data_IF_398723581271
#
_entry.id   IF_398723581271
#
_cell.length_a   1.000
_cell.length_b   1.000
_cell.length_c   1.000
_cell.angle_alpha   90.00
_cell.angle_beta   90.00
_cell.angle_gamma   90.00
#
_symmetry.space_group_name_H-M   'P 1'
#
loop_
_entity.id
_entity.type
_entity.pdbx_description
1 polymer ?
#
# COMPACT_ATOMS: atom_id res chain seq x y z
N UNK A 1 15.40 19.92 -19.23
CA UNK A 1 14.17 20.56 -19.52
C UNK A 1 13.36 20.17 -19.29
N UNK A 2 12.98 18.90 -19.16
CA UNK A 2 11.91 17.73 -19.13
C UNK A 2 11.84 17.79 -17.34
N UNK A 3 12.37 17.59 -16.72
CA UNK A 3 12.44 17.96 -14.76
C UNK A 3 11.50 19.25 -14.76
N UNK A 4 11.88 20.59 -15.13
CA UNK A 4 11.43 21.64 -15.01
C UNK A 4 10.01 22.10 -15.18
N UNK A 5 9.69 21.42 -16.67
CA UNK A 5 8.49 21.29 -17.26
C UNK A 5 7.32 20.39 -16.20
N UNK A 6 7.88 19.25 -16.15
CA UNK A 6 7.66 18.10 -15.28
C UNK A 6 6.81 18.81 -13.60
N UNK A 7 7.94 19.46 -13.15
CA UNK A 7 7.46 20.22 -12.38
C UNK A 7 7.16 21.52 -11.88
N UNK A 8 6.88 22.04 -13.10
CA UNK A 8 6.39 23.40 -13.27
C UNK A 8 4.78 23.07 -13.49
N UNK A 9 4.77 22.16 -13.97
CA UNK A 9 3.28 21.96 -14.41
C UNK A 9 2.11 20.92 -13.40
N UNK A 10 2.68 20.43 -12.44
CA UNK A 10 2.65 19.85 -11.41
C UNK A 10 2.39 21.22 -10.34
N UNK A 11 1.02 20.65 -9.19
CA UNK A 11 0.36 21.73 -8.73
C UNK A 11 1.33 21.90 -7.21
N UNK A 12 1.68 20.46 -6.82
CA UNK A 12 2.17 19.68 -5.76
C UNK A 12 3.31 19.90 -5.51
N UNK A 13 4.04 20.61 -6.67
CA UNK A 13 5.58 20.50 -6.80
C UNK A 13 6.03 21.57 -6.08
N UNK A 14 7.27 21.72 -5.24
CA UNK A 14 8.14 22.29 -4.75
C UNK A 14 9.43 23.30 -5.70
N UNK A 15 10.33 21.81 -5.83
CA UNK A 15 11.47 22.21 -6.39
C UNK A 15 11.29 20.41 -6.89
N UNK A 16 12.46 20.95 -7.58
CA UNK A 16 13.68 19.26 -8.60
C UNK A 16 14.88 19.31 -8.49
N UNK A 17 15.47 18.03 -8.55
CA UNK A 17 17.16 17.86 -9.08
C UNK A 17 16.84 16.68 -9.75
N UNK A 18 17.84 17.07 -10.92
CA UNK A 18 18.26 16.66 -12.16
C UNK A 18 19.37 16.24 -12.50
N UNK A 19 19.73 14.79 -12.73
CA UNK A 19 20.91 13.96 -12.60
C UNK A 19 21.02 14.22 -14.15
N UNK A 20 22.27 15.16 -14.46
CA UNK A 20 22.97 15.28 -15.49
C UNK A 20 23.59 13.83 -16.22
N UNK A 21 23.86 13.00 -15.58
CA UNK A 21 24.61 11.98 -16.20
C UNK A 21 23.94 10.70 -16.57
N UNK A 22 22.57 10.64 -15.29
CA UNK A 22 21.58 9.46 -15.48
C UNK A 22 20.45 9.87 -16.10
N UNK A 23 20.07 11.25 -16.47
CA UNK A 23 18.85 11.64 -17.27
C UNK A 23 17.75 11.85 -15.89
N UNK A 24 17.73 11.37 -14.53
CA UNK A 24 16.65 11.33 -13.49
C UNK A 24 16.48 12.36 -12.98
N UNK A 25 15.05 12.62 -12.46
CA UNK A 25 14.49 13.77 -12.13
C UNK A 25 13.49 13.02 -10.30
N UNK A 26 14.10 13.69 -9.55
CA UNK A 26 14.18 13.65 -8.41
C UNK A 26 12.76 15.13 -8.20
N UNK A 27 11.61 14.78 -8.01
CA UNK A 27 10.79 15.85 -7.62
C UNK A 27 10.49 15.90 -6.15
N UNK A 28 10.32 17.24 -5.13
CA UNK A 28 10.23 17.20 -4.23
C UNK A 28 8.75 17.73 -4.16
N UNK A 29 7.93 17.54 -3.52
CA UNK A 29 5.99 17.87 -3.38
C UNK A 29 5.64 18.32 -2.09
N UNK A 30 4.75 19.46 -2.12
CA UNK A 30 4.15 19.85 -0.93
C UNK A 30 3.04 18.64 -0.31
N UNK A 31 3.34 17.72 0.07
CA UNK A 31 2.27 16.09 0.84
C UNK A 31 2.34 16.40 2.20
N UNK A 32 1.47 16.07 3.00
CA UNK A 32 1.00 16.01 4.37
C UNK A 32 1.82 14.99 4.80
N UNK A 33 3.17 15.46 5.50
CA UNK A 33 3.72 14.30 6.10
C UNK A 33 5.32 14.85 6.45
N UNK A 34 6.18 13.98 6.91
CA UNK A 34 7.46 14.40 6.68
C UNK A 34 8.56 14.49 5.58
N UNK A 35 7.65 15.42 4.82
CA UNK A 35 8.82 15.38 3.20
C UNK A 35 10.08 15.99 3.67
N UNK A 36 10.89 15.08 3.81
CA UNK A 36 12.50 15.12 3.34
C UNK A 36 12.57 16.07 2.16
N UNK A 37 13.24 17.61 2.80
CA UNK A 37 13.48 18.43 1.88
C UNK A 37 14.90 17.26 0.95
N UNK A 38 14.58 17.10 -0.24
CA UNK A 38 15.82 16.73 -0.94
C UNK A 38 17.30 17.71 -0.97
N UNK A 39 18.00 17.20 0.57
CA UNK A 39 19.30 17.56 0.40
C UNK A 39 20.26 17.33 -0.64
N UNK A 40 20.39 18.06 -1.46
CA UNK A 40 21.54 17.95 -2.18
C UNK A 40 22.36 16.47 -2.77
N UNK A 41 21.72 15.60 -3.56
CA UNK A 41 22.25 14.82 -3.71
C UNK A 41 23.48 14.99 -4.87
N UNK A 42 24.64 14.72 -4.08
CA UNK A 42 25.93 15.05 -5.04
C UNK A 42 25.92 14.43 -6.50
N UNK A 43 26.62 15.24 -7.60
CA UNK A 43 26.31 14.87 -8.62
C UNK A 43 24.65 15.87 -9.30
N UNK A 44 23.86 16.05 -8.74
CA UNK A 44 22.41 16.55 -8.95
C UNK A 44 22.51 17.82 -9.50
N UNK A 45 21.97 18.19 -9.98
CA UNK A 45 21.12 19.80 -10.24
C UNK A 45 19.62 20.21 -9.40
N UNK A 46 19.99 20.87 -8.15
CA UNK A 46 18.72 21.12 -7.89
C UNK A 46 18.20 22.53 -8.15
N UNK A 47 16.72 23.00 -8.53
CA UNK A 47 16.29 24.12 -8.70
C UNK A 47 14.67 23.96 -8.35
N UNK A 48 14.36 25.37 -7.79
CA UNK A 48 12.85 25.88 -7.07
C UNK A 48 12.11 25.69 -8.10
N UNK A 49 10.73 25.53 -8.09
CA UNK A 49 10.00 25.51 -8.72
C UNK A 49 9.53 27.05 -9.35
N UNK A 50 9.37 28.09 -8.37
CA UNK A 50 9.91 29.47 -8.71
C UNK A 50 10.32 30.30 -9.70
N UNK A 51 11.77 29.60 -9.72
CA UNK A 51 12.54 29.83 -10.91
C UNK A 51 12.17 29.29 -12.15
N UNK A 52 11.88 28.89 -12.36
CA UNK A 52 11.62 28.26 -14.14
C UNK A 52 9.69 28.40 -14.33
N UNK A 53 9.01 28.78 -13.58
CA UNK A 53 7.45 29.71 -13.85
C UNK A 53 7.32 30.17 -14.81
N UNK A 54 8.33 31.50 -14.97
CA UNK A 54 8.51 32.04 -16.36
C UNK A 54 8.58 32.14 -17.23
N UNK A 55 9.64 30.78 -17.23
CA UNK A 55 10.65 30.49 -18.65
C UNK A 55 9.61 29.53 -19.34
N UNK A 56 8.94 28.41 -18.77
CA UNK A 56 8.02 27.43 -19.44
C UNK A 56 6.86 27.17 -18.40
N UNK A 57 5.81 27.85 -17.71
CA UNK A 57 4.84 27.44 -17.49
C UNK A 57 3.79 27.98 -19.03
N UNK A 58 4.59 28.22 -19.68
CA UNK A 58 3.53 28.69 -20.92
C UNK A 58 1.95 29.25 -20.62
N UNK A 59 1.04 28.30 -21.34
CA UNK A 59 -0.62 28.32 -20.79
C UNK A 59 -0.74 28.09 -19.65
N UNK A 60 -0.09 27.53 -18.66
CA UNK A 60 -0.33 26.43 -17.75
C UNK A 60 0.22 27.93 -16.35
N UNK A 61 0.41 28.63 -16.97
CA UNK A 61 1.30 30.16 -16.21
C UNK A 61 -0.09 30.74 -15.29
N UNK A 62 -1.02 30.74 -15.31
CA UNK A 62 -2.20 31.38 -14.51
C UNK A 62 -3.23 30.11 -14.72
N UNK A 63 -3.18 28.54 -14.83
CA UNK A 63 -3.71 27.79 -14.55
C UNK A 63 -3.27 27.09 -12.76
N UNK A 64 -4.45 27.15 -12.01
CA UNK A 64 -4.55 26.76 -10.92
C UNK A 64 -5.65 25.46 -10.79
N UNK A 65 -4.74 24.17 -10.86
CA UNK A 65 -5.28 23.04 -10.79
C UNK A 65 -5.39 22.87 -9.17
N UNK A 66 -6.48 21.57 -8.82
CA UNK A 66 -6.66 20.62 -7.65
C UNK A 66 -5.09 20.30 -7.63
N UNK A 67 -5.08 20.12 -5.69
CA UNK A 67 -3.88 18.87 -5.81
C UNK A 67 -3.76 17.63 -6.72
N UNK A 68 -2.62 17.33 -6.62
CA UNK A 68 -2.36 15.70 -7.32
C UNK A 68 -2.77 15.90 -9.18
N UNK A 69 -3.29 17.50 -9.50
CA UNK A 69 -3.10 16.98 -10.73
C UNK A 69 -1.75 17.76 -11.76
N UNK A 70 -2.02 17.14 -12.71
CA UNK A 70 -1.34 18.16 -13.70
C UNK A 70 -1.75 18.75 -14.55
N UNK A 71 -0.75 20.61 -15.13
CA UNK A 71 -1.89 21.06 -15.57
C UNK A 71 -0.62 20.73 -17.22
N UNK A 72 -1.85 20.47 -18.41
CA UNK A 72 -1.44 19.81 -19.85
C UNK A 72 -2.29 21.04 -20.62
N UNK A 73 -1.17 21.67 -21.11
CA UNK A 73 -1.19 22.88 -22.66
C UNK A 73 -2.17 22.38 -23.13
N UNK A 74 -3.59 22.70 -23.35
CA UNK A 74 -4.80 22.18 -24.22
C UNK A 74 -5.15 23.87 -25.25
N UNK A 75 -5.59 24.20 -26.06
CA UNK A 75 -6.49 25.02 -26.72
C UNK A 75 -7.81 24.97 -26.56
N UNK A 76 -8.66 24.01 -26.50
CA UNK A 76 -9.82 23.64 -26.52
C UNK A 76 -10.41 22.72 -25.21
N UNK A 77 -9.81 22.87 -24.19
CA UNK A 77 -10.00 21.70 -23.40
C UNK A 77 -9.50 21.85 -21.69
N UNK A 78 -10.02 21.08 -21.11
CA UNK A 78 -9.71 21.07 -19.28
C UNK A 78 -8.29 21.02 -19.56
N UNK A 79 -7.36 21.84 -19.03
CA UNK A 79 -6.17 22.19 -19.15
C UNK A 79 -5.47 21.75 -17.38
N UNK A 80 -6.74 20.98 -17.05
CA UNK A 80 -5.96 20.28 -15.53
C UNK A 80 -6.61 18.59 -15.90
N UNK A 81 -5.73 17.94 -15.55
CA UNK A 81 -6.09 16.81 -15.67
C UNK A 81 -5.15 15.91 -14.00
N UNK A 82 -6.40 14.44 -13.63
CA UNK A 82 -5.30 13.88 -12.30
C UNK A 82 -4.17 13.41 -12.44
N UNK A 83 -3.11 13.11 -11.97
CA UNK A 83 -1.93 12.78 -12.46
C UNK A 83 -1.05 12.00 -11.37
N UNK A 84 -1.64 11.91 -10.03
CA UNK A 84 -0.58 11.69 -8.71
C UNK A 84 -1.68 11.18 -8.02
N UNK A 85 -1.15 10.24 -6.72
CA UNK A 85 -1.97 9.42 -5.84
C UNK A 85 -1.82 10.17 -4.41
N UNK A 86 -0.74 10.61 -4.52
CA UNK A 86 -0.26 11.56 -3.10
C UNK A 86 0.37 10.15 -2.44
N UNK A 87 1.17 10.58 -0.95
CA UNK A 87 1.59 9.68 -0.59
C UNK A 87 0.76 8.65 -0.29
N UNK A 88 1.31 7.22 -1.13
CA UNK A 88 0.54 6.04 -0.59
C UNK A 88 0.59 5.95 0.82
N UNK A 89 -0.58 5.18 1.34
CA UNK A 89 -1.45 4.82 2.45
C UNK A 89 -0.62 4.34 3.55
N UNK A 90 -0.94 4.04 4.77
CA UNK A 90 -0.30 3.11 5.85
C UNK A 90 -1.53 1.97 5.41
N UNK A 91 -0.66 0.87 5.61
CA UNK A 91 -1.44 -0.36 5.39
C UNK A 91 -1.25 -1.32 6.86
N UNK A 92 -2.63 -2.24 7.30
CA UNK A 92 -2.29 -3.18 7.94
C UNK A 92 -1.46 -3.95 7.80
N UNK A 93 -0.44 -4.37 9.09
CA UNK A 93 1.00 -5.59 9.56
C UNK A 93 1.77 -5.00 7.95
N UNK A 94 1.53 -3.94 7.21
CA UNK A 94 2.56 -3.43 6.78
C UNK A 94 3.87 -2.64 7.24
N UNK A 95 5.28 -2.74 6.41
CA UNK A 95 6.25 -1.38 7.02
C UNK A 95 5.74 -0.52 6.83
N UNK A 96 6.50 0.85 6.79
CA UNK A 96 7.02 1.95 5.80
C UNK A 96 6.74 1.50 4.46
N UNK A 97 6.12 2.40 3.74
CA UNK A 97 5.83 2.38 2.20
C UNK A 97 7.30 2.58 1.74
N UNK A 98 8.13 1.50 0.56
CA UNK A 98 8.92 2.05 -0.47
C UNK A 98 8.76 2.24 -1.87
N UNK A 99 8.87 3.32 -2.01
CA UNK A 99 8.00 4.21 -3.29
C UNK A 99 9.24 5.44 -3.88
N UNK A 100 9.44 5.06 -5.39
CA UNK A 100 10.22 6.31 -6.36
C UNK A 100 9.29 7.31 -6.74
N UNK A 101 8.02 7.43 -6.28
CA UNK A 101 7.28 8.69 -7.05
C UNK A 101 5.82 8.27 -6.93
N UNK A 102 4.81 9.03 -6.65
CA UNK A 102 3.32 9.06 -6.40
C UNK A 102 2.19 9.14 -7.47
N UNK A 103 3.02 9.19 -8.79
CA UNK A 103 2.12 9.31 -10.29
C UNK A 103 1.67 8.33 -10.63
N UNK A 104 0.68 8.37 -11.85
CA UNK A 104 0.10 7.17 -12.39
C UNK A 104 0.99 6.31 -12.71
N UNK A 105 0.76 4.47 -12.22
CA UNK A 105 1.50 3.74 -12.44
C UNK A 105 2.71 3.28 -11.84
N UNK A 106 3.11 4.30 -11.08
CA UNK A 106 4.20 4.06 -10.08
C UNK A 106 3.35 3.08 -9.01
N UNK A 107 4.14 2.25 -8.35
CA UNK A 107 3.84 1.06 -7.58
C UNK A 107 5.06 1.52 -5.93
N UNK A 108 3.86 1.24 -4.99
CA UNK A 108 4.55 1.35 -3.63
C UNK A 108 4.65 -0.37 -3.18
N UNK A 109 5.78 -0.38 -2.38
CA UNK A 109 5.67 -2.05 -1.39
C UNK A 109 5.95 -1.81 -0.73
N UNK A 110 5.44 -2.97 0.46
CA UNK A 110 5.19 -3.11 1.47
C UNK A 110 5.72 -4.42 2.00
N UNK A 111 6.73 -4.29 3.21
CA UNK A 111 7.32 -5.73 3.56
C UNK A 111 6.03 -6.02 4.66
N UNK A 112 5.15 -7.38 4.66
CA UNK A 112 4.49 -7.85 5.31
C UNK A 112 4.71 -8.12 6.62
N UNK A 113 4.66 -8.63 7.68
CA UNK A 113 5.65 -9.04 9.17
C UNK A 113 4.30 -8.52 10.32
N UNK A 114 4.69 -9.94 11.17
CA UNK A 114 3.78 -10.04 12.54
C UNK A 114 3.51 -11.29 12.57
N UNK A 115 3.14 -11.12 14.12
CA UNK A 115 2.35 -12.98 14.77
C UNK A 115 0.81 -12.94 13.66
N UNK A 116 1.21 -14.13 13.24
CA UNK A 116 0.10 -14.67 12.35
C UNK A 116 -0.37 -13.79 11.05
N UNK A 117 0.96 -12.92 10.06
CA UNK A 117 0.13 -12.38 9.10
C UNK A 117 1.68 -13.43 8.19
N UNK A 118 1.09 -13.46 6.71
CA UNK A 118 1.69 -14.22 5.42
C UNK A 118 3.13 -12.72 5.59
N UNK A 119 4.32 -13.74 5.80
CA UNK A 119 5.51 -12.80 5.11
C UNK A 119 5.25 -12.79 3.82
N UNK A 120 5.31 -11.47 3.10
CA UNK A 120 5.12 -11.32 1.49
C UNK A 120 5.65 -9.69 1.22
N UNK A 121 5.76 -9.99 -0.35
CA UNK A 121 5.67 -8.26 -0.19
C UNK A 121 4.42 -7.89 -0.93
N UNK A 122 3.43 -6.90 -0.15
CA UNK A 122 2.60 -6.50 -0.77
C UNK A 122 3.00 -5.16 -1.83
N UNK A 123 2.37 -4.92 -3.20
CA UNK A 123 2.43 -3.55 -3.93
C UNK A 123 1.09 -3.02 -3.90
N UNK A 124 0.87 -2.00 -4.17
CA UNK A 124 -0.06 -1.14 -4.54
C UNK A 124 0.44 0.45 -5.45
N UNK A 125 -0.50 0.03 -6.40
CA UNK A 125 0.04 1.06 -7.49
C UNK A 125 -1.10 1.94 -7.55
N UNK A 126 -0.36 3.68 -8.16
CA UNK A 126 -1.13 4.48 -8.24
C UNK A 126 -2.10 4.34 -9.57
N UNK A 127 -3.36 4.41 -9.79
CA UNK A 127 -4.46 4.27 -10.91
C UNK A 127 -4.69 5.48 -11.24
N UNK A 128 -5.44 5.70 -12.55
CA UNK A 128 -5.59 7.03 -12.92
C UNK A 128 -6.98 7.73 -11.97
N UNK A 129 -7.72 7.02 -11.37
CA UNK A 129 -8.45 7.72 -10.71
C UNK A 129 -7.89 8.53 -9.27
N UNK A 130 -6.65 8.05 -9.32
CA UNK A 130 -5.78 9.16 -8.37
C UNK A 130 -5.93 8.15 -6.84
N UNK A 131 -6.29 6.82 -6.89
CA UNK A 131 -5.94 6.30 -5.96
C UNK A 131 -5.24 5.40 -5.77
N UNK A 132 -4.73 4.48 -4.80
CA UNK A 132 -3.67 3.93 -4.46
C UNK A 132 -4.23 2.27 -4.64
N UNK A 133 -4.22 1.25 -5.38
CA UNK A 133 -4.69 -0.08 -5.33
C UNK A 133 -3.77 -0.94 -5.76
N UNK A 134 -4.23 -2.52 -4.83
CA UNK A 134 -3.61 -3.49 -5.11
C UNK A 134 -3.48 -4.38 -3.73
N UNK A 135 -2.48 -5.18 -3.78
CA UNK A 135 -2.38 -6.36 -2.61
C UNK A 135 -2.24 -5.40 -1.11
N UNK A 136 -2.86 -5.94 -0.29
CA UNK A 136 -2.64 -5.57 0.97
C UNK A 136 -2.13 -7.22 1.72
N UNK A 137 -1.36 -6.13 3.28
CA UNK A 137 -1.10 -7.62 4.00
C UNK A 137 -2.03 -8.43 4.72
N UNK A 138 -2.03 -9.34 4.75
CA UNK A 138 -3.22 -10.66 5.40
C UNK A 138 -2.76 -11.36 6.10
N UNK A 139 -3.74 -12.11 7.16
CA UNK A 139 -3.39 -12.81 8.15
C UNK A 139 -3.49 -14.36 7.83
N UNK A 140 -2.60 -15.19 8.21
CA UNK A 140 -2.29 -16.43 7.37
C UNK A 140 -4.12 -16.93 8.16
N UNK A 141 -4.46 -17.72 6.94
CA UNK A 141 -6.17 -17.82 7.40
C UNK A 141 -6.70 -19.20 7.16
N UNK A 142 -5.83 -20.35 6.22
CA UNK A 142 -6.46 -21.59 5.64
C UNK A 142 -5.09 -22.16 6.39
N UNK A 143 -4.69 -23.89 6.22
CA UNK A 143 -3.35 -24.96 6.24
C UNK A 143 -2.91 -24.52 5.00
N UNK A 144 -3.49 -23.85 3.73
CA UNK A 144 -3.17 -23.32 2.38
C UNK A 144 -1.90 -22.50 2.75
N UNK A 145 -2.43 -21.51 3.57
CA UNK A 145 -1.66 -20.77 3.96
C UNK A 145 -0.47 -20.85 4.66
N UNK A 146 -0.61 -21.83 5.71
CA UNK A 146 0.33 -22.21 6.81
C UNK A 146 1.51 -23.07 5.77
N UNK A 147 1.21 -23.98 4.75
CA UNK A 147 1.80 -24.54 4.47
C UNK A 147 2.80 -23.92 3.29
N UNK A 148 2.63 -22.23 2.70
CA UNK A 148 2.93 -21.84 2.39
C UNK A 148 3.92 -20.17 2.69
N UNK A 149 4.40 -20.63 3.99
CA UNK A 149 4.28 -19.95 4.87
C UNK A 149 5.82 -20.29 5.41
N UNK A 150 5.91 -22.14 5.34
CA UNK A 150 7.28 -22.70 5.74
C UNK A 150 7.14 -24.29 5.55
N UNK A 151 7.08 -24.35 4.41
CA UNK A 151 7.24 -26.53 3.48
C UNK A 151 7.98 -27.08 4.74
N UNK A 152 8.28 -26.66 5.60
CA UNK A 152 8.58 -27.59 6.59
C UNK A 152 7.63 -28.21 8.09
N UNK A 153 6.81 -27.44 7.85
CA UNK A 153 5.01 -28.02 8.30
C UNK A 153 4.87 -29.22 7.88
N UNK A 154 3.92 -29.76 8.76
CA UNK A 154 3.57 -30.87 8.77
C UNK A 154 1.85 -31.00 9.24
N UNK A 155 1.28 -31.94 9.21
CA UNK A 155 0.25 -32.22 9.82
C UNK A 155 0.11 -32.42 11.24
N UNK A 156 -0.40 -31.46 11.91
CA UNK A 156 -1.26 -30.69 13.23
C UNK A 156 -1.83 -29.50 13.85
N UNK A 157 -1.72 -28.89 14.91
CA UNK A 157 -2.78 -28.15 15.06
C UNK A 157 -1.80 -26.41 14.93
N UNK A 158 -2.50 -25.29 14.23
CA UNK A 158 -1.89 -24.04 14.00
C UNK A 158 -2.75 -22.98 14.85
N UNK A 159 -2.47 -22.30 15.35
CA UNK A 159 -3.65 -20.69 15.18
C UNK A 159 -3.58 -19.88 14.69
N UNK A 160 -4.02 -20.05 13.71
CA UNK A 160 -4.68 -18.97 12.45
C UNK A 160 -5.80 -18.54 12.76
N UNK A 161 -6.37 -17.49 11.73
CA UNK A 161 -7.15 -16.38 11.57
C UNK A 161 -8.22 -16.67 10.17
N UNK A 162 -9.28 -17.56 10.63
CA UNK A 162 -10.26 -17.96 9.31
C UNK A 162 -11.38 -16.99 8.65
N UNK A 163 -11.54 -16.69 7.87
CA UNK A 163 -12.38 -15.66 7.39
C UNK A 163 -13.96 -16.05 7.91
N UNK A 164 -14.08 -16.92 8.25
CA UNK A 164 -15.14 -17.23 8.86
C UNK A 164 -16.06 -16.64 10.33
N UNK A 165 -14.26 -16.33 11.21
CA UNK A 165 -13.96 -15.21 12.25
C UNK A 165 -13.93 -13.94 11.93
N UNK A 166 -14.10 -13.22 10.25
CA UNK A 166 -13.54 -11.64 10.05
C UNK A 166 -12.37 -11.55 10.45
N UNK A 167 -11.43 -12.73 10.24
CA UNK A 167 -9.81 -12.96 10.21
C UNK A 167 -9.16 -12.10 11.53
N UNK A 168 -9.95 -11.84 12.55
CA UNK A 168 -9.95 -10.72 13.67
C UNK A 168 -9.20 -11.95 14.84
N UNK A 169 -10.30 -12.97 14.88
CA UNK A 169 -10.61 -13.71 16.13
C UNK A 169 -9.59 -14.77 15.52
N UNK A 170 -8.21 -15.14 16.52
CA UNK A 170 -7.49 -16.84 16.09
C UNK A 170 -8.14 -17.67 16.63
N UNK A 171 -8.19 -18.79 15.85
CA UNK A 171 -8.82 -20.45 16.18
C UNK A 171 -7.89 -21.04 15.87
N UNK A 172 -7.96 -22.44 16.65
CA UNK A 172 -6.86 -23.44 16.59
C UNK A 172 -7.53 -24.30 15.42
N UNK A 173 -7.00 -24.75 14.74
CA UNK A 173 -7.55 -25.56 13.03
C UNK A 173 -6.41 -26.31 13.39
N UNK A 174 -7.01 -27.60 12.88
CA UNK A 174 -5.92 -28.40 12.82
C UNK A 174 -5.58 -29.42 11.37
N UNK A 175 -4.67 -28.90 10.76
CA UNK A 175 -4.18 -29.35 9.33
C UNK A 175 -3.59 -30.33 9.27
N UNK A 176 -4.74 -31.22 8.44
CA UNK A 176 -4.06 -32.61 7.66
C UNK A 176 -3.81 -32.68 5.99
N UNK A 177 -2.99 -33.29 5.71
CA UNK A 177 -2.22 -33.15 4.45
C UNK A 177 -1.21 -32.18 4.18
N UNK A 178 -0.81 -31.65 5.10
CA UNK A 178 0.21 -29.92 4.86
C UNK A 178 1.21 -30.13 3.93
N UNK A 179 1.84 -31.49 3.72
CA UNK A 179 2.99 -31.75 3.16
C UNK A 179 2.53 -32.08 1.37
N UNK A 180 1.13 -31.70 1.43
CA UNK A 180 0.53 -32.27 0.00
C UNK A 180 0.04 -31.17 -0.83
N UNK A 181 -0.43 -30.85 -2.04
CA UNK A 181 -1.01 -30.13 -2.89
C UNK A 181 -2.62 -29.57 -2.73
N UNK A 182 -3.20 -30.37 -1.55
CA UNK A 182 -4.59 -29.62 -0.97
C UNK A 182 -4.69 -30.37 0.12
N UNK A 183 -3.97 -29.42 1.58
CA UNK A 183 -4.23 -29.05 2.60
C UNK A 183 -5.61 -29.47 2.99
N UNK A 184 -6.54 -29.72 4.29
CA UNK A 184 -7.58 -29.34 4.52
C UNK A 184 -7.72 -29.40 6.01
N UNK A 185 -8.69 -28.04 6.63
CA UNK A 185 -8.69 -27.81 7.95
C UNK A 185 -9.75 -28.04 8.33
N UNK A 186 -9.43 -28.54 9.55
CA UNK A 186 -10.12 -29.11 10.79
C UNK A 186 -10.36 -28.14 11.65
N UNK A 187 -11.92 -27.97 11.88
CA UNK A 187 -11.69 -27.00 13.07
C UNK A 187 -11.99 -28.00 14.45
N UNK A 188 -11.04 -27.55 15.16
CA UNK A 188 -11.36 -28.88 16.34
C UNK A 188 -12.08 -27.86 17.57
N UNK A 189 -12.61 -28.46 18.37
CA UNK A 189 -13.46 -27.65 19.50
C UNK A 189 -13.23 -27.87 20.93
N UNK A 190 -13.23 -27.19 21.77
CA UNK A 190 -13.77 -26.00 21.57
C UNK A 190 -14.02 -24.65 22.00
N UNK A 191 -12.73 -24.50 22.77
CA UNK A 191 -12.49 -23.41 24.09
C UNK A 191 -11.43 -22.80 23.93
N UNK A 192 -11.21 -21.21 24.66
CA UNK A 192 -11.61 -20.60 25.59
C UNK A 192 -13.28 -20.12 25.24
N UNK A 193 -13.91 -20.01 26.14
CA UNK A 193 -15.40 -20.08 26.26
C UNK A 193 -15.74 -18.61 26.83
N UNK A 194 -17.06 -17.94 26.12
CA UNK A 194 -17.86 -16.87 26.59
C UNK A 194 -19.32 -17.15 27.27
N UNK A 195 -19.16 -16.15 28.72
CA UNK A 195 -20.40 -16.62 29.53
C UNK A 195 -21.70 -15.53 29.04
N UNK A 196 -22.82 -16.16 28.74
CA UNK A 196 -23.67 -15.67 28.72
C UNK A 196 -24.83 -15.29 29.98
N UNK A 197 -24.33 -13.87 30.29
CA UNK A 197 -25.65 -13.56 31.22
C UNK A 197 -26.81 -12.89 30.57
N UNK A 198 -27.85 -12.83 31.62
CA UNK A 198 -28.25 -13.67 32.83
C UNK A 198 -27.90 -15.07 32.66
N UNK A 199 -27.96 -16.01 33.55
CA UNK A 199 -28.04 -17.17 33.48
C UNK A 199 -29.93 -18.03 33.06
N UNK A 200 -29.80 -19.05 31.76
CA UNK A 200 -31.01 -19.73 32.00
C UNK A 200 -30.20 -20.98 32.81
N UNK A 201 -31.59 -21.92 33.03
CA UNK A 201 -31.52 -22.80 33.92
C UNK A 201 -30.70 -24.11 33.26
N UNK A 202 -30.48 -24.50 32.09
CA UNK A 202 -29.26 -24.91 31.79
C UNK A 202 -29.10 -24.57 30.48
N UNK A 203 -27.41 -23.74 30.15
CA UNK A 203 -27.02 -23.71 29.19
C UNK A 203 -25.88 -25.08 28.67
N UNK A 204 -26.26 -25.78 27.88
CA UNK A 204 -25.32 -27.21 27.03
C UNK A 204 -25.41 -26.68 25.39
N UNK A 205 -23.66 -26.82 25.40
CA UNK A 205 -23.05 -27.15 24.39
C UNK A 205 -23.63 -28.16 23.14
N UNK A 206 -24.39 -28.05 22.00
CA UNK A 206 -25.27 -29.34 21.41
C UNK A 206 -23.58 -29.22 20.19
N UNK A 207 -22.88 -30.42 19.71
CA UNK A 207 -22.68 -30.91 19.10
C UNK A 207 -23.35 -31.80 17.96
N UNK A 208 -23.97 -31.32 17.17
CA UNK A 208 -24.67 -32.57 16.42
C UNK A 208 -23.97 -33.79 15.59
N UNK A 209 -23.74 -34.86 15.84
CA UNK A 209 -23.01 -36.38 15.89
C UNK A 209 -23.17 -36.22 13.92
#
# INVERSE_FOLDING_TARGET
MICARECVYQTNCLSFNFGPESGQCDLTRAVAGPSLPLVSKTGYLYASKSDWVTAIAENCKHVNCAPNHICVPSKTGNMCVLNDCGIPPVIDFGSSSEYRGTVIGYTATYNCSGIGVKAEVAPLTCLDTGAWEGRHCRRVSSCEDVQDCDSSYVDGEYWIYPNAFGNDERVKVYCHRLTSDSPMDYITLPNMNRLLWPPQKCPILTVTW
#
